data_IF_974323619718
#
_entry.id   IF_974323619718
#
_cell.length_a   1.000
_cell.length_b   1.000
_cell.length_c   1.000
_cell.angle_alpha   90.00
_cell.angle_beta   90.00
_cell.angle_gamma   90.00
#
_symmetry.space_group_name_H-M   'P 1'
#
loop_
_entity.id
_entity.type
_entity.pdbx_description
1 polymer ?
#
# COMPACT_ATOMS: atom_id res chain seq x y z
N UNK A 1 -9.83 22.88 28.88
CA UNK A 1 -9.63 22.39 27.80
C UNK A 1 -8.37 22.68 26.89
N UNK A 2 -7.47 21.83 27.16
CA UNK A 2 -6.33 21.81 26.58
C UNK A 2 -5.94 21.59 24.97
N UNK A 3 -6.25 22.50 24.11
CA UNK A 3 -5.85 22.75 22.93
C UNK A 3 -5.22 21.38 22.37
N UNK A 4 -5.83 20.62 21.80
CA UNK A 4 -5.07 19.02 21.09
C UNK A 4 -4.04 19.57 20.30
N UNK A 5 -2.41 20.56 20.17
CA UNK A 5 -1.91 20.57 19.45
C UNK A 5 -1.27 19.94 17.73
N UNK A 6 -2.29 19.69 16.84
CA UNK A 6 -2.50 18.96 15.97
C UNK A 6 -0.67 18.27 15.71
N UNK A 7 -0.69 16.75 15.45
CA UNK A 7 0.91 16.54 15.40
C UNK A 7 1.17 17.55 13.92
N UNK A 8 2.67 18.27 14.08
CA UNK A 8 3.32 18.72 12.89
C UNK A 8 3.04 18.11 11.94
N UNK A 9 3.51 18.53 10.16
CA UNK A 9 4.19 17.73 9.68
C UNK A 9 5.26 16.72 9.24
N UNK A 10 6.06 17.52 10.40
CA UNK A 10 7.61 16.49 10.67
C UNK A 10 7.10 15.42 11.17
N UNK A 11 5.89 15.83 12.77
CA UNK A 11 6.15 14.46 13.63
C UNK A 11 4.88 13.88 13.05
N UNK A 12 4.19 13.64 11.86
CA UNK A 12 3.32 12.86 11.02
C UNK A 12 4.25 12.51 10.01
N UNK A 13 5.34 12.91 9.82
CA UNK A 13 6.15 11.93 9.39
C UNK A 13 7.16 10.87 9.67
N UNK A 14 7.41 11.83 10.71
CA UNK A 14 8.54 10.71 11.54
C UNK A 14 7.89 9.57 12.24
N UNK A 15 6.69 9.41 12.81
CA UNK A 15 5.57 8.43 13.17
C UNK A 15 5.08 7.27 11.76
N UNK A 16 5.32 7.92 10.64
CA UNK A 16 5.10 7.24 9.00
C UNK A 16 6.33 6.37 8.83
N UNK A 17 7.38 7.12 9.20
CA UNK A 17 8.80 6.43 8.84
C UNK A 17 9.10 4.85 9.95
N UNK A 18 8.51 5.73 11.09
CA UNK A 18 8.81 4.59 12.23
C UNK A 18 7.83 3.40 12.23
N UNK A 19 6.39 3.49 11.54
CA UNK A 19 5.45 2.31 11.03
C UNK A 19 6.00 1.69 10.07
N UNK A 20 6.82 2.69 9.25
CA UNK A 20 7.05 1.97 8.05
C UNK A 20 8.15 1.14 7.95
N UNK A 21 9.31 1.42 9.08
CA UNK A 21 10.67 0.07 9.72
C UNK A 21 9.89 -1.14 10.23
N UNK A 22 8.94 -0.92 11.02
CA UNK A 22 8.01 -1.90 11.76
C UNK A 22 7.11 -2.90 10.55
N UNK A 23 7.20 -2.11 9.89
CA UNK A 23 6.45 -3.03 8.85
C UNK A 23 6.96 -3.96 7.73
N UNK A 24 8.32 -3.27 7.40
CA UNK A 24 9.48 -4.01 6.52
C UNK A 24 9.56 -5.16 7.56
N UNK A 25 9.69 -5.36 8.67
CA UNK A 25 10.05 -6.31 9.82
C UNK A 25 8.85 -7.60 9.83
N UNK A 26 7.22 -7.22 10.11
CA UNK A 26 6.44 -7.92 10.39
C UNK A 26 5.68 -8.55 8.77
N UNK A 27 6.00 -7.98 8.24
CA UNK A 27 5.12 -8.35 6.39
C UNK A 27 6.38 -9.25 6.23
N UNK A 28 5.93 -10.28 6.12
CA UNK A 28 6.61 -11.74 5.58
C UNK A 28 6.28 -11.74 4.07
N UNK A 29 7.12 -11.17 3.07
CA UNK A 29 7.61 -11.56 1.72
C UNK A 29 6.90 -12.63 0.77
N UNK A 30 7.52 -13.39 1.67
CA UNK A 30 6.76 -14.90 0.55
C UNK A 30 5.26 -14.75 0.92
N UNK A 31 4.56 -14.73 2.16
CA UNK A 31 3.49 -15.00 2.07
C UNK A 31 3.00 -13.49 1.31
N UNK A 32 3.26 -12.29 1.50
CA UNK A 32 2.30 -11.24 -0.10
C UNK A 32 2.48 -12.17 -1.36
N UNK A 33 3.84 -12.55 -1.62
CA UNK A 33 3.67 -13.20 -2.99
C UNK A 33 2.76 -14.32 -3.93
N UNK A 34 2.00 -14.90 -2.40
CA UNK A 34 0.90 -16.22 -2.44
C UNK A 34 -0.37 -15.48 -2.51
N UNK A 35 -0.60 -14.44 -2.20
CA UNK A 35 -1.68 -13.75 -2.24
C UNK A 35 -2.79 -13.70 -3.63
N UNK A 36 -2.12 -13.05 -4.39
CA UNK A 36 -2.90 -13.17 -5.63
C UNK A 36 -2.61 -14.51 -6.42
N UNK A 37 -3.57 -14.83 -6.81
CA UNK A 37 -3.55 -16.54 -7.46
C UNK A 37 -3.22 -16.33 -8.83
N UNK A 38 -2.67 -17.63 -9.31
CA UNK A 38 -1.95 -17.81 -10.76
C UNK A 38 -2.89 -17.41 -11.49
N UNK A 39 -4.14 -17.92 -11.46
CA UNK A 39 -5.02 -17.33 -12.28
C UNK A 39 -5.40 -16.14 -12.15
N UNK A 40 -5.94 -14.96 -11.06
CA UNK A 40 -6.05 -13.73 -11.03
C UNK A 40 -4.44 -12.74 -12.31
N UNK A 41 -3.67 -13.37 -11.90
CA UNK A 41 -1.73 -12.90 -12.31
C UNK A 41 -2.39 -13.79 -14.20
N UNK A 42 -3.03 -14.79 -14.69
CA UNK A 42 -3.24 -14.92 -16.08
C UNK A 42 -4.63 -13.77 -16.55
N UNK A 43 -5.22 -13.59 -15.84
CA UNK A 43 -6.54 -12.71 -16.41
C UNK A 43 -6.59 -11.68 -16.48
N UNK A 44 -5.60 -11.06 -15.46
CA UNK A 44 -5.03 -9.50 -15.03
C UNK A 44 -5.14 -8.34 -16.49
N UNK A 45 -4.16 -9.38 -17.26
CA UNK A 45 -4.01 -8.13 -18.48
C UNK A 45 -4.82 -8.97 -19.98
N UNK A 46 -5.83 -9.86 -19.74
CA UNK A 46 -6.53 -10.29 -20.94
C UNK A 46 -7.70 -9.04 -21.10
N UNK A 47 -8.20 -8.92 -22.38
CA UNK A 47 -9.16 -8.24 -22.71
C UNK A 47 -9.89 -8.98 -24.01
N UNK A 48 -11.50 -8.68 -23.53
CA UNK A 48 -12.68 -9.16 -24.35
C UNK A 48 -13.29 -8.12 -24.53
N UNK A 49 -13.63 -7.28 -26.06
CA UNK A 49 -14.43 -6.61 -26.51
C UNK A 49 -15.77 -6.83 -26.01
N UNK A 50 -16.38 -7.66 -25.48
CA UNK A 50 -17.27 -8.25 -24.99
C UNK A 50 -17.54 -8.10 -23.64
N UNK A 51 -16.52 -8.22 -23.05
CA UNK A 51 -16.59 -8.68 -21.10
C UNK A 51 -15.57 -7.93 -20.79
N UNK A 52 -16.00 -6.27 -21.05
CA UNK A 52 -15.02 -5.41 -20.20
C UNK A 52 -14.65 -5.34 -18.64
N UNK A 53 -15.25 -6.73 -18.32
CA UNK A 53 -15.35 -6.73 -16.75
C UNK A 53 -14.41 -8.40 -16.57
N UNK A 54 -13.72 -8.69 -17.35
CA UNK A 54 -13.02 -10.12 -17.46
C UNK A 54 -12.55 -10.07 -16.40
N UNK A 55 -11.03 -9.13 -16.30
CA UNK A 55 -9.56 -9.71 -15.55
C UNK A 55 -10.45 -9.12 -14.13
N UNK A 56 -11.48 -8.29 -13.71
CA UNK A 56 -12.12 -7.97 -12.59
C UNK A 56 -12.57 -8.92 -11.79
N UNK A 57 -13.56 -9.58 -12.59
CA UNK A 57 -14.34 -11.18 -11.99
C UNK A 57 -13.30 -12.18 -12.40
N UNK A 58 -12.75 -12.22 -12.66
CA UNK A 58 -11.81 -13.41 -12.52
C UNK A 58 -10.31 -12.87 -11.80
N UNK A 59 -10.75 -11.74 -10.80
CA UNK A 59 -9.68 -11.61 -9.86
C UNK A 59 -10.19 -12.48 -8.55
N UNK A 60 -9.09 -13.10 -8.28
CA UNK A 60 -9.33 -13.67 -6.91
C UNK A 60 -7.87 -13.79 -6.00
N UNK A 61 -8.30 -14.32 -4.93
CA UNK A 61 -6.77 -13.70 -3.74
C UNK A 61 -6.86 -15.30 -2.72
N UNK A 62 -5.62 -15.90 -2.32
CA UNK A 62 -5.54 -16.05 -1.21
C UNK A 62 -6.05 -16.17 -0.03
N UNK A 63 -7.19 -16.40 0.29
CA UNK A 63 -8.13 -15.85 1.34
C UNK A 63 -7.58 -16.11 2.89
N UNK A 64 -6.35 -17.02 2.89
CA UNK A 64 -5.79 -17.31 4.53
C UNK A 64 -4.44 -16.26 4.06
N UNK A 65 -3.80 -16.25 3.33
CA UNK A 65 -2.61 -15.27 3.36
C UNK A 65 -3.30 -13.55 3.16
N UNK A 66 -3.94 -13.77 2.51
CA UNK A 66 -4.91 -12.31 2.25
C UNK A 66 -5.30 -11.47 3.68
N UNK A 67 -5.77 -12.18 4.30
CA UNK A 67 -6.51 -11.82 5.55
C UNK A 67 -5.65 -11.67 7.38
N UNK A 68 -4.39 -12.75 6.54
CA UNK A 68 -3.21 -12.82 7.82
C UNK A 68 -2.51 -11.08 7.40
N UNK A 69 -2.18 -10.99 6.31
CA UNK A 69 -1.47 -9.57 6.03
C UNK A 69 -2.46 -8.56 5.97
N UNK A 70 -3.78 -8.57 5.51
CA UNK A 70 -4.46 -7.46 6.30
C UNK A 70 -4.95 -7.18 7.40
N UNK A 71 -4.57 -7.96 8.45
CA UNK A 71 -5.01 -7.89 9.63
C UNK A 71 -3.84 -7.14 10.40
N UNK A 72 -2.47 -7.75 9.83
CA UNK A 72 -0.84 -7.18 10.54
C UNK A 72 -1.30 -5.53 9.87
N UNK A 73 -1.71 -4.92 8.59
CA UNK A 73 -1.38 -4.23 8.19
C UNK A 73 -2.57 -2.96 9.04
N UNK A 74 -3.67 -3.41 8.79
CA UNK A 74 -4.40 -3.09 10.46
C UNK A 74 -3.58 -2.52 11.60
N UNK A 75 -3.42 -3.40 12.07
CA UNK A 75 -2.66 -3.16 13.57
C UNK A 75 -1.54 -1.90 13.11
N UNK A 76 -1.01 -2.03 11.99
CA UNK A 76 -0.01 -1.08 12.08
C UNK A 76 -0.28 0.09 11.76
N UNK A 77 -1.36 0.29 11.09
CA UNK A 77 -1.87 1.77 11.07
C UNK A 77 -2.57 1.89 12.51
N UNK A 78 -2.24 1.37 12.84
CA UNK A 78 -3.03 1.76 14.56
C UNK A 78 -1.94 2.08 15.38
N UNK A 79 -1.01 1.56 15.20
CA UNK A 79 0.28 2.26 16.16
C UNK A 79 0.55 3.99 15.73
N UNK A 80 0.08 4.69 14.61
CA UNK A 80 -0.11 6.08 14.81
C UNK A 80 -0.88 6.75 15.67
N UNK A 81 -0.84 7.71 16.07
CA UNK A 81 -2.18 8.41 17.02
C UNK A 81 -3.02 9.29 16.48
N UNK A 82 -2.73 9.10 14.92
CA UNK A 82 -3.55 9.87 13.61
C UNK A 82 -3.64 8.87 13.01
N UNK A 83 -5.01 9.39 11.94
CA UNK A 83 -5.66 8.69 10.57
C UNK A 83 -4.50 8.23 9.68
N UNK A 84 -4.05 7.09 9.87
CA UNK A 84 -3.22 6.23 8.94
C UNK A 84 -3.92 5.09 8.17
N UNK A 85 -3.11 4.64 6.81
CA UNK A 85 -3.35 3.78 6.32
C UNK A 85 -2.34 2.82 5.54
N UNK A 86 -1.97 1.79 5.77
CA UNK A 86 -0.56 1.30 5.36
C UNK A 86 -1.44 0.01 4.06
N UNK A 87 -0.75 0.16 2.97
CA UNK A 87 -1.53 -0.28 1.91
C UNK A 87 -0.08 -1.38 1.66
N UNK A 88 -0.49 -2.58 1.15
CA UNK A 88 0.30 -3.43 0.41
C UNK A 88 0.46 -3.56 -0.83
N UNK A 89 1.61 -2.96 -1.76
CA UNK A 89 2.02 -2.92 -3.29
C UNK A 89 2.84 -3.93 -3.49
N UNK A 90 2.23 -4.45 -4.68
CA UNK A 90 3.02 -5.69 -5.49
C UNK A 90 3.54 -5.68 -6.48
N UNK A 91 4.77 -6.12 -7.32
CA UNK A 91 5.15 -6.26 -8.51
C UNK A 91 4.21 -7.13 -9.09
N UNK A 92 4.32 -7.38 -10.65
CA UNK A 92 3.15 -8.44 -11.08
C UNK A 92 4.43 -9.45 -11.81
N UNK A 93 4.33 -10.78 -11.55
CA UNK A 93 5.34 -11.52 -11.70
C UNK A 93 4.85 -11.50 -13.94
N UNK A 94 5.94 -11.17 -14.62
CA UNK A 94 6.35 -11.06 -16.06
C UNK A 94 6.01 -9.60 -16.22
N UNK A 95 5.53 -9.22 -15.40
CA UNK A 95 5.32 -7.76 -16.37
C UNK A 95 6.07 -6.44 -15.06
N UNK A 96 7.46 -6.51 -15.74
CA UNK A 96 8.16 -5.62 -14.38
C UNK A 96 7.70 -4.11 -14.49
N UNK A 97 7.25 -3.67 -15.62
CA UNK A 97 6.74 -2.53 -15.72
C UNK A 97 5.51 -2.32 -14.85
N UNK A 98 4.76 -2.76 -14.22
CA UNK A 98 3.78 -2.99 -13.61
C UNK A 98 3.44 -3.15 -12.28
N UNK A 99 2.69 -2.64 -11.68
CA UNK A 99 2.51 -3.02 -9.63
C UNK A 99 1.20 -2.59 -9.74
N UNK A 100 0.82 -3.50 -8.74
CA UNK A 100 -0.81 -3.64 -8.22
C UNK A 100 -0.92 -3.21 -6.21
N UNK A 101 -1.66 -2.56 -6.07
CA UNK A 101 -2.12 -2.52 -4.83
C UNK A 101 -3.02 -3.81 -3.93
N UNK A 102 -2.63 -4.66 -3.73
CA UNK A 102 -2.80 -5.86 -3.00
C UNK A 102 -3.79 -5.65 -2.01
N UNK A 103 -3.52 -4.54 -1.13
CA UNK A 103 -4.37 -4.65 0.13
C UNK A 103 -4.41 -3.23 0.00
N UNK A 104 -5.37 -2.80 0.19
CA UNK A 104 -5.76 -1.31 0.62
C UNK A 104 -6.42 -1.51 1.83
N UNK A 105 -6.26 -0.18 2.96
CA UNK A 105 -6.96 0.28 4.60
C UNK A 105 -8.09 0.65 4.37
N UNK A 106 -9.02 0.92 5.35
CA UNK A 106 -9.99 1.10 5.09
C UNK A 106 -10.87 3.29 5.11
N UNK A 107 -9.63 3.56 5.19
CA UNK A 107 -9.96 5.07 5.12
C UNK A 107 -9.49 5.71 3.47
N UNK A 108 -8.97 4.72 2.76
CA UNK A 108 -9.08 4.81 1.18
C UNK A 108 -7.69 5.88 0.96
N UNK A 109 -6.75 6.38 1.80
CA UNK A 109 -5.93 6.88 1.42
C UNK A 109 -4.74 6.35 0.73
N UNK A 110 -4.42 7.32 -0.20
CA UNK A 110 -3.12 6.84 -0.91
C UNK A 110 -2.36 7.65 -2.00
N UNK A 111 -1.25 7.62 -1.94
CA UNK A 111 -0.75 8.85 -3.18
C UNK A 111 -1.16 8.44 -4.59
N UNK A 112 -1.21 7.37 -4.55
CA UNK A 112 -0.89 6.57 -5.88
C UNK A 112 -2.17 5.52 -6.54
N UNK A 113 -2.88 5.08 -5.52
CA UNK A 113 -4.40 4.55 -5.93
C UNK A 113 -5.10 5.24 -6.54
N UNK A 114 -5.50 4.44 -7.91
CA UNK A 114 -6.51 4.61 -8.74
C UNK A 114 -8.00 4.02 -8.71
N UNK A 115 -9.05 4.17 -8.50
CA UNK A 115 -10.31 3.62 -7.96
C UNK A 115 -10.45 2.62 -9.16
N UNK A 116 -10.65 1.23 -8.86
CA UNK A 116 -10.66 0.19 -9.97
C UNK A 116 -9.87 -0.36 -11.18
N UNK A 117 -8.76 0.54 -10.47
CA UNK A 117 -7.61 -0.52 -11.24
C UNK A 117 -6.56 -1.78 -10.67
N UNK A 118 -6.62 -2.97 -11.51
CA UNK A 118 -6.55 -3.68 -10.91
C UNK A 118 -4.80 -4.07 -11.20
N UNK A 119 -4.50 -3.18 -12.32
CA UNK A 119 -2.30 -3.21 -12.61
C UNK A 119 -2.35 -1.85 -13.00
N UNK A 120 -1.43 -1.03 -12.78
CA UNK A 120 -0.70 0.68 -13.36
C UNK A 120 0.33 0.38 -13.04
N UNK A 121 0.60 1.23 -13.93
CA UNK A 121 2.21 1.38 -14.20
C UNK A 121 2.94 1.51 -13.04
N UNK A 122 4.59 1.13 -13.15
CA UNK A 122 5.41 1.45 -12.04
C UNK A 122 6.09 2.08 -11.69
N UNK A 123 5.54 3.23 -10.74
CA UNK A 123 5.63 4.83 -10.05
C UNK A 123 7.23 4.89 -9.95
N UNK A 124 7.81 5.75 -10.40
CA UNK A 124 9.43 5.91 -10.19
C UNK A 124 10.07 5.59 -8.50
N UNK A 125 8.75 6.50 -7.24
CA UNK A 125 9.49 6.17 -6.21
C UNK A 125 9.12 4.76 -6.08
N UNK A 126 8.23 4.38 -6.04
CA UNK A 126 8.26 2.51 -5.86
C UNK A 126 9.02 1.68 -6.85
N UNK A 127 9.60 2.19 -7.97
CA UNK A 127 10.86 1.33 -8.58
C UNK A 127 11.90 2.02 -7.55
N UNK A 128 12.29 2.83 -7.31
CA UNK A 128 13.28 3.42 -6.33
C UNK A 128 13.08 1.89 -5.12
N UNK A 129 11.94 1.93 -4.53
CA UNK A 129 11.89 1.13 -3.31
C UNK A 129 12.36 -0.27 -3.60
N UNK A 130 11.43 -0.88 -4.71
CA UNK A 130 11.86 -1.97 -5.56
C UNK A 130 13.01 -2.37 -5.91
N UNK A 131 14.15 -1.67 -6.33
CA UNK A 131 15.39 -2.00 -6.43
C UNK A 131 16.76 -1.77 -5.76
N UNK A 132 16.36 -0.68 -4.61
CA UNK A 132 17.51 -0.36 -3.98
C UNK A 132 17.21 -0.63 -2.38
N UNK A 133 15.51 -1.06 -2.38
CA UNK A 133 15.68 -1.52 -0.41
C UNK A 133 15.52 -0.24 0.25
N UNK A 134 16.05 0.84 -0.40
CA UNK A 134 15.82 2.09 0.20
C UNK A 134 14.11 2.71 1.16
N UNK A 135 13.96 3.16 1.75
CA UNK A 135 12.71 3.94 2.28
C UNK A 135 12.80 5.19 1.44
N UNK A 136 11.61 5.49 0.91
CA UNK A 136 11.46 6.88 0.28
C UNK A 136 10.26 7.62 0.90
N UNK A 137 10.19 9.30 0.95
CA UNK A 137 9.11 9.66 1.58
C UNK A 137 8.55 10.33 -0.11
N UNK A 138 7.13 10.42 0.35
CA UNK A 138 6.46 10.84 -1.15
C UNK A 138 5.19 11.63 -0.42
N UNK A 139 5.36 13.23 -1.62
CA UNK A 139 4.62 14.27 -1.17
C UNK A 139 3.88 14.57 -2.29
N UNK A 140 3.77 13.91 -3.10
CA UNK A 140 3.31 14.53 -4.35
C UNK A 140 1.79 15.28 -4.37
N UNK A 141 0.60 14.47 -3.98
CA UNK A 141 -0.45 14.95 -4.46
C UNK A 141 -0.28 16.15 -2.63
N UNK A 142 -0.79 17.45 -2.85
CA UNK A 142 -1.12 18.01 -1.93
C UNK A 142 -2.30 17.60 -0.43
N UNK A 143 -1.57 17.60 0.78
CA UNK A 143 -1.87 17.71 2.10
C UNK A 143 -2.16 16.21 1.98
N UNK A 144 -0.83 15.11 1.60
CA UNK A 144 -0.56 13.86 1.87
C UNK A 144 0.60 13.42 2.15
N UNK A 145 1.48 12.35 2.64
CA UNK A 145 2.02 12.18 2.93
C UNK A 145 2.38 10.70 3.22
N UNK A 146 3.26 10.01 2.42
CA UNK A 146 3.55 8.86 2.27
C UNK A 146 4.93 7.82 2.77
N UNK A 147 5.00 7.38 2.85
CA UNK A 147 6.68 6.62 3.32
C UNK A 147 6.18 5.44 2.64
N UNK A 148 6.88 5.37 1.73
CA UNK A 148 6.91 3.82 1.16
C UNK A 148 8.51 2.88 1.61
N UNK A 149 8.04 1.90 1.90
CA UNK A 149 9.04 0.44 2.58
C UNK A 149 9.03 -0.92 1.69
N UNK A 150 10.39 -1.06 1.56
CA UNK A 150 10.16 -2.61 1.45
C UNK A 150 9.41 -3.48 2.12
N UNK A 151 9.27 -4.87 1.47
CA UNK A 151 8.66 -6.25 1.82
C UNK A 151 9.62 -7.29 1.70
N UNK A 152 10.67 -7.31 2.36
CA UNK A 152 11.60 -8.72 2.21
C UNK A 152 10.78 -10.03 2.28
N UNK A 153 11.61 -10.91 1.51
CA UNK A 153 11.40 -12.24 1.54
C UNK A 153 12.10 -12.94 2.61
N UNK A 154 12.47 -14.48 2.71
CA UNK A 154 13.18 -14.95 3.29
C UNK A 154 14.65 -15.27 2.85
N UNK A 155 14.54 -14.58 1.45
CA UNK A 155 16.29 -14.54 1.23
C UNK A 155 16.61 -13.05 1.28
N UNK A 156 15.67 -12.05 1.65
CA UNK A 156 16.69 -10.76 1.71
C UNK A 156 16.23 -10.10 0.54
N UNK A 157 15.02 -11.00 -0.89
CA UNK A 157 15.35 -10.09 -1.50
C UNK A 157 13.74 -9.29 -1.65
N UNK A 158 14.04 -7.93 -2.19
CA UNK A 158 12.55 -7.12 -2.01
C UNK A 158 11.37 -7.58 -3.17
N UNK A 159 10.38 -8.27 -2.02
CA UNK A 159 9.35 -8.87 -3.14
C UNK A 159 8.34 -8.18 -2.92
N UNK A 160 8.39 -6.39 -2.30
CA UNK A 160 6.94 -5.63 -2.71
C UNK A 160 7.35 -4.63 -2.20
N UNK A 161 6.41 -3.74 -1.97
CA UNK A 161 6.67 -2.40 -0.65
C UNK A 161 5.40 -2.14 0.22
N UNK A 162 5.36 -1.57 0.91
CA UNK A 162 4.04 -0.73 1.65
C UNK A 162 4.17 0.61 1.36
N UNK A 163 3.00 1.37 1.26
CA UNK A 163 2.87 2.72 1.49
C UNK A 163 2.04 2.72 2.90
N UNK A 164 2.47 3.38 3.39
CA UNK A 164 2.13 3.91 4.89
C UNK A 164 1.86 5.75 5.02
N UNK A 165 0.58 5.81 4.89
CA UNK A 165 0.26 6.75 4.22
C UNK A 165 -0.90 8.06 5.42
N UNK A 166 -0.63 9.02 5.58
CA UNK A 166 -1.99 9.82 6.67
C UNK A 166 -1.48 11.39 5.63
N UNK A 167 -2.92 12.03 6.28
CA UNK A 167 -2.41 13.62 5.62
C UNK A 167 -1.45 14.41 6.43
N UNK A 168 -1.48 15.34 5.94
CA UNK A 168 -0.16 15.93 6.53
C UNK A 168 -0.54 17.12 7.26
N UNK A 169 -1.92 17.02 7.73
CA UNK A 169 -2.58 17.92 8.47
C UNK A 169 -4.15 17.10 9.04
N UNK A 170 -4.67 17.02 10.07
CA UNK A 170 -6.23 16.85 10.21
C UNK A 170 -6.71 17.19 9.10
N UNK A 171 -8.04 16.15 8.31
CA UNK A 171 -9.02 16.71 7.71
C UNK A 171 -9.62 17.84 8.92
N UNK A 172 -9.88 19.14 8.19
CA UNK A 172 -11.08 19.73 8.64
C UNK A 172 -12.23 18.74 9.37
N UNK A 173 -12.53 18.99 10.40
CA UNK A 173 -13.74 18.49 11.03
C UNK A 173 -14.65 18.82 10.29
N UNK A 174 -15.70 18.21 8.92
CA UNK A 174 -16.39 18.33 8.63
C UNK A 174 -17.92 18.56 9.25
N UNK A 175 -18.53 19.22 10.41
CA UNK A 175 -19.24 19.68 11.03
C UNK A 175 -19.96 18.58 10.33
N UNK A 176 -20.92 17.38 10.60
CA UNK A 176 -22.39 16.95 10.19
C UNK A 176 -23.28 17.70 10.59
N UNK A 177 -24.23 18.51 9.51
CA UNK A 177 -25.51 19.29 9.51
C UNK A 177 -26.15 18.14 9.21
#
# INVERSE_FOLDING_TARGET
MTENPGNSPEQIEQELDHIARVAGVMLDGDACRRIVTPRAIEYMFKTDPHDRFLAGDNYDVNDFEFNAIKKTLIRLARLAPFACDVDLWMPIPGHPDKIQVVIRNARELSQFWVFGAISQDLFPPMKTVLETGQRVTVKQRPGVISILAPVYDSLGDVAGLVEVVAHSSPPARKDET
#
